data_IF_475091270218
#
_entry.id   IF_475091270218
#
_cell.length_a   1.000
_cell.length_b   1.000
_cell.length_c   1.000
_cell.angle_alpha   90.00
_cell.angle_beta   90.00
_cell.angle_gamma   90.00
#
_symmetry.space_group_name_H-M   'P 1'
#
loop_
_entity.id
_entity.type
_entity.pdbx_description
1 polymer ?
#
# COMPACT_ATOMS: atom_id res chain seq x y z
N UNK A 1 -17.67 -19.58 -18.80
CA UNK A 1 -16.68 -20.34 -18.17
C UNK A 1 -15.37 -19.94 -18.15
N UNK A 2 -14.95 -19.61 -18.56
CA UNK A 2 -13.06 -18.79 -18.61
C UNK A 2 -13.61 -17.76 -17.40
N UNK A 3 -14.62 -16.98 -17.19
CA UNK A 3 -14.97 -16.14 -16.09
C UNK A 3 -15.02 -16.72 -15.04
N UNK A 4 -15.83 -18.03 -14.63
CA UNK A 4 -16.15 -18.47 -13.63
C UNK A 4 -14.73 -19.53 -13.05
N UNK A 5 -13.41 -20.28 -14.02
CA UNK A 5 -12.54 -20.76 -13.64
C UNK A 5 -11.56 -19.59 -13.32
N UNK A 6 -11.53 -18.69 -13.71
CA UNK A 6 -10.74 -17.45 -13.09
C UNK A 6 -10.94 -16.76 -12.18
N UNK A 7 -12.43 -16.92 -11.63
CA UNK A 7 -12.74 -16.89 -10.19
C UNK A 7 -12.87 -17.87 -9.39
N UNK A 8 -12.40 -19.34 -9.63
CA UNK A 8 -12.18 -20.48 -8.47
C UNK A 8 -11.18 -20.42 -8.42
N UNK A 9 -9.95 -20.09 -9.70
CA UNK A 9 -8.35 -20.06 -9.63
C UNK A 9 -8.02 -18.76 -8.00
N UNK A 10 -8.73 -17.91 -8.02
CA UNK A 10 -8.31 -16.49 -7.43
C UNK A 10 -9.22 -17.04 -6.52
N UNK A 11 -10.36 -17.72 -5.72
CA UNK A 11 -10.70 -18.11 -4.18
C UNK A 11 -9.95 -17.72 -3.71
N UNK A 12 -8.91 -18.54 -3.54
CA UNK A 12 -8.17 -18.40 -2.32
C UNK A 12 -7.25 -17.21 -1.94
N UNK A 13 -7.24 -16.12 -3.00
CA UNK A 13 -6.55 -14.62 -2.59
C UNK A 13 -7.84 -14.04 -2.51
N UNK A 14 -9.26 -14.06 -2.90
CA UNK A 14 -10.30 -13.28 -3.02
C UNK A 14 -10.88 -12.04 -2.21
N UNK A 15 -10.33 -12.44 -1.32
CA UNK A 15 -10.98 -12.00 0.25
C UNK A 15 -9.37 -10.57 0.47
N UNK A 16 -8.24 -11.16 -0.03
CA UNK A 16 -7.24 -10.45 -0.35
C UNK A 16 -7.12 -9.51 -0.92
N UNK A 17 -7.64 -9.57 -2.40
CA UNK A 17 -7.66 -8.76 -3.47
C UNK A 17 -8.83 -7.43 -3.30
N UNK A 18 -9.65 -7.91 -3.09
CA UNK A 18 -11.50 -7.22 -2.76
C UNK A 18 -10.27 -5.92 -1.43
N UNK A 19 -9.95 -6.59 -0.09
CA UNK A 19 -9.52 -5.90 0.95
C UNK A 19 -8.55 -4.74 0.41
N UNK A 20 -7.63 -4.78 -0.93
CA UNK A 20 -6.84 -4.28 -1.41
C UNK A 20 -7.28 -3.44 -2.29
N UNK A 21 -8.49 -3.26 -3.13
CA UNK A 21 -9.11 -2.48 -4.12
C UNK A 21 -9.41 -1.29 -3.13
N UNK A 22 -10.54 -1.77 -1.65
CA UNK A 22 -11.05 -0.82 -0.93
C UNK A 22 -9.86 -0.14 -0.34
N UNK A 23 -8.83 -0.49 0.37
CA UNK A 23 -7.47 -0.29 0.55
C UNK A 23 -6.99 1.07 -0.39
N UNK A 24 -6.26 0.59 -1.47
CA UNK A 24 -6.22 1.72 -2.66
C UNK A 24 -7.29 2.58 -2.73
N UNK A 25 -8.89 2.12 -2.76
CA UNK A 25 -9.92 3.23 -3.44
C UNK A 25 -9.55 4.57 -2.04
N UNK A 26 -9.52 4.04 -0.67
CA UNK A 26 -9.28 4.73 0.27
C UNK A 26 -8.01 5.55 0.44
N UNK A 27 -7.09 5.23 -0.14
CA UNK A 27 -5.60 5.62 -0.34
C UNK A 27 -6.06 6.69 -1.33
N UNK A 28 -6.46 7.18 -2.79
CA UNK A 28 -6.84 7.56 -3.31
C UNK A 28 -8.07 8.55 -3.05
N UNK A 29 -8.66 8.09 -2.33
CA UNK A 29 -10.05 9.08 -2.00
C UNK A 29 -9.10 10.57 -0.95
N UNK A 30 -8.53 10.03 0.20
CA UNK A 30 -8.00 10.79 1.32
C UNK A 30 -6.65 11.38 0.71
N UNK A 31 -5.66 10.71 -0.56
CA UNK A 31 -5.15 12.09 -1.32
C UNK A 31 -5.05 12.73 -1.87
N UNK A 32 -6.61 12.63 -2.69
CA UNK A 32 -7.08 13.48 -3.42
C UNK A 32 -8.02 14.85 -2.43
N UNK A 33 -8.22 14.46 -1.36
CA UNK A 33 -8.93 15.26 -0.61
C UNK A 33 -8.25 16.27 0.26
N UNK A 34 -6.72 15.46 0.55
CA UNK A 34 -5.36 16.04 0.84
C UNK A 34 -5.35 17.80 -0.02
N UNK A 35 -5.83 17.40 -1.41
CA UNK A 35 -4.94 18.20 -2.26
C UNK A 35 -6.23 19.12 -2.36
N UNK A 36 -6.68 18.92 -2.23
CA UNK A 36 -8.34 19.92 -2.17
C UNK A 36 -8.22 20.82 -1.24
N UNK A 37 -8.22 20.09 -0.13
CA UNK A 37 -8.39 20.84 1.74
C UNK A 37 -6.81 21.70 1.46
N UNK A 38 -5.79 21.49 0.93
CA UNK A 38 -4.94 22.27 1.28
C UNK A 38 -4.23 23.33 0.13
N UNK A 39 -5.46 22.98 -0.96
CA UNK A 39 -5.45 24.63 -2.08
C UNK A 39 -4.72 24.39 -3.29
N UNK A 40 -4.44 22.95 -3.70
CA UNK A 40 -3.14 22.69 -4.26
C UNK A 40 -3.99 22.28 -5.47
N UNK A 41 -5.10 22.21 -5.81
CA UNK A 41 -5.60 21.73 -6.90
C UNK A 41 -5.60 20.15 -7.38
N UNK A 42 -6.50 19.69 -8.27
CA UNK A 42 -6.54 18.33 -8.67
C UNK A 42 -5.17 17.87 -9.39
N UNK A 43 -4.11 17.32 -9.19
CA UNK A 43 -3.10 17.44 -10.07
C UNK A 43 -2.89 15.77 -11.05
N UNK A 44 -2.84 15.85 -11.85
CA UNK A 44 -3.56 14.62 -12.93
C UNK A 44 -2.28 13.64 -12.48
N UNK A 45 -0.88 14.01 -12.36
CA UNK A 45 0.34 13.36 -12.50
C UNK A 45 0.28 12.36 -11.12
N UNK A 46 -0.37 12.70 -9.69
CA UNK A 46 -0.93 12.02 -8.63
C UNK A 46 -1.81 11.08 -9.06
N UNK A 47 -2.58 10.77 -9.07
CA UNK A 47 -3.94 10.30 -10.31
C UNK A 47 -2.96 9.12 -10.80
N UNK A 48 -2.19 9.46 -11.91
CA UNK A 48 -1.45 8.18 -12.52
C UNK A 48 0.02 7.42 -11.87
N UNK A 49 -0.02 8.29 -11.15
CA UNK A 49 1.32 7.55 -10.28
C UNK A 49 0.33 6.30 -9.36
N UNK A 50 -0.38 6.93 -8.13
CA UNK A 50 -1.72 5.96 -8.02
C UNK A 50 -1.87 4.73 -8.74
N UNK A 51 -2.52 5.37 -10.07
CA UNK A 51 -2.53 3.90 -11.20
C UNK A 51 -1.89 3.28 -11.51
N UNK A 52 -0.94 3.54 -11.52
CA UNK A 52 0.35 2.74 -11.88
C UNK A 52 1.17 1.83 -10.45
N UNK A 53 0.72 2.68 -9.47
CA UNK A 53 1.05 1.73 -8.02
C UNK A 53 0.01 0.52 -7.85
N UNK A 54 -1.28 0.24 -8.03
CA UNK A 54 -2.38 -0.40 -8.24
C UNK A 54 -2.12 -1.25 -9.79
N UNK A 55 -1.48 -0.86 -10.89
CA UNK A 55 -1.40 -1.97 -11.86
C UNK A 55 -0.14 -2.88 -11.17
N UNK A 56 1.34 -2.18 -11.01
CA UNK A 56 1.90 -2.89 -10.05
C UNK A 56 1.78 -3.86 -9.18
N UNK A 57 1.17 -3.56 -8.16
CA UNK A 57 0.30 -4.40 -7.49
C UNK A 57 -0.36 -5.82 -7.61
N UNK A 58 -1.11 -5.40 -8.97
CA UNK A 58 -2.11 -6.39 -9.40
C UNK A 58 -1.34 -7.27 -10.42
N UNK A 59 -0.52 -6.43 -11.19
CA UNK A 59 0.44 -7.70 -11.91
C UNK A 59 1.06 -8.34 -11.09
N UNK A 60 2.01 -7.73 -10.16
CA UNK A 60 2.85 -8.87 -9.30
C UNK A 60 2.23 -10.12 -8.22
N UNK A 61 1.02 -9.79 -7.91
CA UNK A 61 0.19 -10.64 -7.36
C UNK A 61 -0.23 -11.89 -8.02
N UNK A 62 -0.47 -10.94 -8.79
CA UNK A 62 -1.23 -12.22 -10.37
C UNK A 62 -0.04 -13.34 -10.98
N UNK A 63 1.17 -12.62 -11.37
CA UNK A 63 2.42 -13.04 -11.41
C UNK A 63 2.70 -14.13 -10.19
N UNK A 64 2.62 -14.50 -9.01
CA UNK A 64 2.99 -15.11 -8.36
C UNK A 64 2.08 -16.16 -8.05
N UNK A 65 0.89 -16.06 -8.34
CA UNK A 65 -0.04 -16.82 -7.92
C UNK A 65 -0.20 -17.77 -9.47
N UNK A 66 0.16 -17.31 -10.18
CA UNK A 66 0.10 -17.86 -11.44
C UNK A 66 1.17 -18.83 -11.39
N UNK A 67 2.53 -18.61 -11.31
CA UNK A 67 3.16 -19.16 -11.19
C UNK A 67 3.77 -19.57 -10.54
N UNK A 68 3.00 -19.57 -8.92
CA UNK A 68 2.84 -20.54 -8.13
C UNK A 68 1.57 -21.89 -7.95
N UNK A 69 0.94 -22.18 -9.33
CA UNK A 69 -0.16 -22.32 -9.65
C UNK A 69 0.93 -23.63 -10.41
N UNK A 70 1.09 -23.28 -11.32
CA UNK A 70 2.16 -23.96 -12.49
C UNK A 70 3.16 -25.17 -11.85
N UNK A 71 3.58 -24.52 -11.07
CA UNK A 71 4.25 -25.80 -9.91
C UNK A 71 3.71 -26.22 -8.83
N UNK A 72 2.42 -25.95 -9.20
CA UNK A 72 1.64 -26.95 -8.16
C UNK A 72 2.36 -26.47 -6.69
N UNK A 73 2.36 -25.51 -6.43
CA UNK A 73 2.39 -24.92 -4.99
C UNK A 73 1.39 -24.12 -4.65
N UNK A 74 -0.09 -23.84 -4.91
CA UNK A 74 -1.25 -22.72 -4.29
C UNK A 74 -1.39 -22.64 -3.47
N UNK A 75 -0.72 -23.52 -2.00
CA UNK A 75 -0.77 -22.93 -1.15
C UNK A 75 0.21 -21.85 -0.24
N UNK A 76 1.61 -22.17 -0.37
CA UNK A 76 2.81 -21.61 -0.63
C UNK A 76 2.63 -19.56 -1.27
N UNK A 77 1.67 -19.85 -2.85
CA UNK A 77 1.58 -19.19 -3.89
C UNK A 77 0.68 -18.43 -2.78
N UNK A 78 -0.15 -18.81 -2.47
CA UNK A 78 -1.80 -17.69 -1.54
C UNK A 78 -0.82 -17.20 -0.37
N UNK A 79 -0.11 -17.57 0.07
CA UNK A 79 0.99 -17.24 1.85
C UNK A 79 1.60 -16.06 1.08
N UNK A 80 2.52 -15.93 -0.23
CA UNK A 80 3.28 -15.16 -0.56
C UNK A 80 2.56 -14.21 -0.87
N UNK A 81 1.51 -14.24 -1.88
CA UNK A 81 0.32 -13.35 -2.21
C UNK A 81 0.07 -12.35 -0.62
N UNK A 82 -0.43 -13.19 0.35
CA UNK A 82 -0.95 -12.66 1.77
C UNK A 82 0.14 -11.79 2.47
N UNK A 83 1.55 -12.43 1.89
CA UNK A 83 2.41 -11.63 2.96
C UNK A 83 2.98 -10.13 2.05
N UNK A 84 2.83 -10.07 0.55
CA UNK A 84 2.97 -8.89 -0.04
C UNK A 84 1.77 -7.75 0.46
N UNK A 85 0.49 -8.86 0.79
CA UNK A 85 -0.54 -7.67 1.15
C UNK A 85 -0.58 -7.34 1.66
N UNK A 86 0.19 -7.74 3.26
CA UNK A 86 0.21 -7.25 4.66
C UNK A 86 1.09 -5.92 3.97
N UNK A 87 2.18 -6.16 3.70
CA UNK A 87 3.21 -5.23 3.73
C UNK A 87 2.60 -3.93 2.72
N UNK A 88 1.76 -3.86 1.72
CA UNK A 88 1.19 -2.96 0.94
C UNK A 88 0.31 -2.67 1.90
N UNK A 89 -0.54 -3.30 2.54
CA UNK A 89 -1.71 -3.07 3.53
C UNK A 89 -0.88 -1.80 4.27
N UNK A 90 0.13 -2.03 4.97
CA UNK A 90 0.75 -1.30 5.82
C UNK A 90 1.60 0.29 5.32
N UNK A 91 1.98 0.05 3.96
CA UNK A 91 2.53 1.20 2.97
C UNK A 91 1.18 2.32 3.15
N UNK A 92 0.07 1.61 2.48
CA UNK A 92 -1.17 2.45 2.35
C UNK A 92 -1.82 3.19 3.82
N UNK A 93 -1.49 2.15 4.55
CA UNK A 93 -2.06 2.74 5.63
C UNK A 93 -1.36 4.05 6.55
N UNK A 94 -0.18 4.00 6.43
CA UNK A 94 0.75 5.09 6.22
C UNK A 94 0.54 5.98 5.24
N UNK A 95 0.03 6.24 4.56
CA UNK A 95 -0.21 7.28 3.41
C UNK A 95 -1.43 7.85 4.14
N UNK A 96 -2.28 6.99 4.48
CA UNK A 96 -3.80 7.66 4.42
C UNK A 96 -3.45 7.88 5.95
N UNK A 97 -3.12 7.69 6.92
CA UNK A 97 -3.15 8.26 8.02
C UNK A 97 -2.31 9.91 7.81
N UNK A 98 -1.46 9.75 7.25
CA UNK A 98 -0.43 11.17 6.82
C UNK A 98 -1.54 12.20 6.09
N UNK A 99 -1.92 11.49 4.65
CA UNK A 99 -3.21 12.35 4.28
C UNK A 99 -4.36 12.83 5.16
N UNK A 100 -4.83 11.67 6.10
CA UNK A 100 -5.55 12.18 6.98
C UNK A 100 -5.56 13.39 7.68
N UNK A 101 -4.04 13.21 8.88
CA UNK A 101 -3.39 14.54 9.66
C UNK A 101 -3.17 15.72 8.60
N UNK A 102 -2.83 15.34 7.26
CA UNK A 102 -2.82 16.73 6.32
C UNK A 102 -4.09 17.36 6.18
N UNK A 103 -5.29 16.47 6.01
CA UNK A 103 -6.64 17.57 6.40
C UNK A 103 -7.64 17.83 7.17
N UNK A 104 -6.17 17.54 8.28
CA UNK A 104 -7.04 18.11 9.79
C UNK A 104 -6.13 19.82 10.30
N UNK A 105 -7.20 20.35 10.76
CA UNK A 105 -6.06 21.84 11.12
C UNK A 105 -5.02 21.27 12.55
N UNK A 106 -3.88 21.92 12.69
CA UNK A 106 -2.83 21.32 13.52
C UNK A 106 -3.46 21.87 14.86
N UNK A 107 -4.32 22.26 15.16
CA UNK A 107 -5.00 22.57 16.39
C UNK A 107 -5.85 21.96 17.01
N UNK A 108 -6.49 20.92 16.05
CA UNK A 108 -7.47 20.35 16.37
C UNK A 108 -6.94 18.75 17.16
N UNK A 109 -7.89 17.75 17.93
CA UNK A 109 -7.60 16.86 18.30
C UNK A 109 -7.51 15.67 17.52
N UNK A 110 -8.45 16.13 16.19
CA UNK A 110 -8.05 15.03 15.51
C UNK A 110 -6.64 14.98 14.82
N UNK A 111 -5.89 16.37 14.45
CA UNK A 111 -4.76 16.00 14.24
C UNK A 111 -3.62 15.42 14.82
N UNK A 112 -3.76 15.77 16.30
CA UNK A 112 -3.11 14.81 17.02
C UNK A 112 -3.19 13.23 17.03
N UNK A 113 -4.47 13.03 16.96
CA UNK A 113 -4.63 11.53 16.96
C UNK A 113 -3.86 10.57 15.97
N UNK A 114 -4.14 11.16 14.55
CA UNK A 114 -4.03 10.98 13.40
C UNK A 114 -2.27 11.30 13.27
N UNK A 115 -1.64 12.18 14.10
CA UNK A 115 -0.25 12.28 13.70
C UNK A 115 0.48 11.20 15.05
N UNK A 116 -0.17 10.62 16.07
CA UNK A 116 0.51 9.71 16.68
C UNK A 116 -0.10 8.24 16.01
N UNK A 117 -0.87 7.96 15.35
CA UNK A 117 -1.75 7.02 14.62
C UNK A 117 -0.49 6.79 13.67
N UNK A 118 -0.23 7.88 12.74
CA UNK A 118 0.98 7.68 11.81
C UNK A 118 2.18 7.06 12.00
N UNK A 119 2.45 7.92 13.44
CA UNK A 119 4.17 7.85 13.89
C UNK A 119 4.12 6.23 14.41
N UNK A 120 2.87 5.62 15.27
CA UNK A 120 2.77 4.44 15.70
C UNK A 120 3.00 3.00 14.61
N UNK A 121 2.26 3.39 13.62
CA UNK A 121 2.06 2.40 12.49
C UNK A 121 3.50 2.73 11.65
N UNK A 122 3.66 3.45 11.57
CA UNK A 122 5.36 4.01 10.74
C UNK A 122 6.10 3.20 11.22
N UNK A 123 6.32 3.21 12.78
CA UNK A 123 7.60 2.49 13.62
C UNK A 123 7.15 1.13 13.77
N UNK A 124 6.14 0.31 13.81
CA UNK A 124 5.73 -0.73 13.97
C UNK A 124 6.34 -2.06 13.31
N UNK A 125 6.52 -1.52 11.90
CA UNK A 125 6.85 -2.55 11.12
C UNK A 125 8.21 -2.07 11.24
N UNK A 126 9.31 -1.19 10.97
CA UNK A 126 10.44 -0.90 11.22
C UNK A 126 11.14 -2.50 12.26
N UNK A 127 10.46 -2.08 13.51
CA UNK A 127 11.05 -2.94 14.64
C UNK A 127 10.34 -4.14 14.61
N UNK A 128 9.70 -4.72 13.88
CA UNK A 128 8.74 -5.90 13.97
C UNK A 128 9.77 -6.61 12.85
N UNK A 129 10.16 -6.05 11.41
CA UNK A 129 10.70 -6.68 10.51
C UNK A 129 11.92 -6.18 9.98
N UNK A 130 12.86 -6.62 10.82
CA UNK A 130 14.57 -6.10 11.32
C UNK A 130 14.92 -6.15 9.65
N UNK A 131 14.44 -6.73 8.46
CA UNK A 131 14.90 -6.57 6.66
C UNK A 131 14.58 -5.41 6.06
N UNK A 132 13.54 -4.69 6.54
CA UNK A 132 12.64 -3.47 6.17
C UNK A 132 13.74 -2.13 6.78
N UNK A 133 13.79 -2.19 8.31
CA UNK A 133 14.89 -1.20 8.78
C UNK A 133 16.02 -1.15 8.19
N UNK A 134 16.55 -2.10 7.22
CA UNK A 134 17.53 -2.25 6.50
C UNK A 134 17.97 -1.94 5.89
N UNK A 135 17.04 -1.93 5.07
CA UNK A 135 16.68 -1.54 3.40
C UNK A 135 16.23 0.13 3.49
N UNK A 136 15.47 0.44 4.47
CA UNK A 136 14.99 2.11 4.49
C UNK A 136 16.55 3.02 4.90
N UNK A 137 17.31 2.09 5.86
CA UNK A 137 18.60 3.29 6.15
C UNK A 137 19.70 2.89 5.03
N UNK A 138 19.65 2.04 3.74
CA UNK A 138 20.46 1.82 3.34
C UNK A 138 19.78 2.71 1.70
N UNK A 139 18.58 2.94 1.92
CA UNK A 139 17.88 4.06 0.61
C UNK A 139 17.90 5.25 1.12
N UNK A 140 18.15 5.31 2.39
CA UNK A 140 18.62 7.10 3.14
C UNK A 140 20.16 7.52 2.62
N UNK A 141 20.73 6.26 2.83
CA UNK A 141 22.45 6.60 2.53
C UNK A 141 22.67 7.05 1.05
N UNK A 142 22.14 6.10 -0.02
CA UNK A 142 22.02 6.13 -1.23
C UNK A 142 21.49 7.80 -1.92
N UNK A 143 20.15 7.94 -1.23
CA UNK A 143 19.77 9.20 -1.38
C UNK A 143 20.44 10.72 -1.05
N UNK A 144 21.23 10.54 0.37
CA UNK A 144 22.19 11.69 0.57
C UNK A 144 23.30 11.83 0.11
N UNK A 145 23.74 10.57 -1.03
CA UNK A 145 24.84 10.25 -1.83
C UNK A 145 24.92 11.00 -3.05
N UNK A 146 23.26 11.13 -3.35
CA UNK A 146 22.87 11.57 -4.73
C UNK A 146 22.65 13.59 -4.61
N UNK A 147 23.25 13.67 -3.65
CA UNK A 147 23.18 14.88 -3.50
C UNK A 147 24.77 15.84 -2.51
N UNK A 148 25.60 15.09 -2.76
CA UNK A 148 26.82 15.10 -2.95
C UNK A 148 27.74 15.33 -4.21
#
# INVERSE_FOLDING_TARGET
MLFSCLLTLFSPIQDILIGMVVLLAMNGVFGLLADIINGKGWKMSKATRFLVQCFVYFVLVMALFVVGHFIHKDSEAATCVSIISIITTWVFSINILRNCRNCCPKTSSMYKLFDILYYIVSIQIVEKVPFVASYIARKEEESNNHLK
#
